data_IF_244609183846
#
_entry.id   IF_244609183846
#
_cell.length_a   1.000
_cell.length_b   1.000
_cell.length_c   1.000
_cell.angle_alpha   90.00
_cell.angle_beta   90.00
_cell.angle_gamma   90.00
#
_symmetry.space_group_name_H-M   'P 1'
#
loop_
_entity.id
_entity.type
_entity.pdbx_description
1 polymer ?
#
# COMPACT_ATOMS: atom_id res chain seq x y z
N UNK A 1 27.49 2.86 49.74
CA UNK A 1 27.95 1.43 50.59
C UNK A 1 29.37 1.15 50.45
N UNK A 2 30.34 2.08 51.19
CA UNK A 2 31.86 1.91 50.68
C UNK A 2 32.18 0.08 50.30
N UNK A 3 32.57 -0.31 49.44
CA UNK A 3 32.48 -1.26 49.37
C UNK A 3 34.15 -2.06 49.62
N UNK A 4 34.67 -1.02 50.37
CA UNK A 4 36.40 -1.47 50.24
C UNK A 4 36.20 -1.47 51.68
N UNK A 5 35.18 -1.75 52.76
CA UNK A 5 35.67 -1.75 54.26
C UNK A 5 36.30 -2.70 55.05
N UNK A 6 37.03 -4.14 54.29
CA UNK A 6 38.04 -5.07 54.23
C UNK A 6 38.93 -5.87 53.45
N UNK A 7 38.44 -5.25 52.04
CA UNK A 7 39.26 -6.25 51.57
C UNK A 7 40.61 -5.25 50.87
N UNK A 8 41.88 -5.43 50.99
CA UNK A 8 42.63 -4.88 50.53
C UNK A 8 43.20 -4.96 48.83
N UNK A 9 42.38 -5.88 48.22
CA UNK A 9 42.42 -5.85 46.62
C UNK A 9 41.16 -6.45 46.01
N UNK A 10 40.65 -5.51 45.15
CA UNK A 10 39.91 -6.10 44.03
C UNK A 10 39.83 -7.32 42.92
N UNK A 11 39.61 -7.95 42.91
CA UNK A 11 39.32 -9.23 41.92
C UNK A 11 38.51 -8.79 40.73
N UNK A 12 38.92 -8.95 39.67
CA UNK A 12 37.97 -8.70 38.20
C UNK A 12 38.52 -9.69 37.47
N UNK A 13 37.81 -10.18 36.85
CA UNK A 13 37.87 -10.85 36.08
C UNK A 13 37.21 -10.81 34.44
N UNK A 14 37.29 -11.32 33.26
CA UNK A 14 36.95 -11.50 32.03
C UNK A 14 36.97 -12.37 31.35
N UNK A 15 36.17 -12.51 30.19
CA UNK A 15 36.12 -13.74 29.70
C UNK A 15 36.85 -14.44 28.51
N UNK A 16 37.21 -12.96 27.89
CA UNK A 16 38.22 -12.89 27.09
C UNK A 16 39.96 -12.22 27.13
N UNK A 17 40.43 -12.25 26.08
CA UNK A 17 42.04 -11.54 26.61
C UNK A 17 41.82 -10.62 25.92
N UNK A 18 40.87 -10.03 24.97
CA UNK A 18 41.06 -8.23 24.53
C UNK A 18 40.30 -7.81 25.56
N UNK A 19 39.54 -8.24 26.12
CA UNK A 19 38.48 -7.30 27.36
C UNK A 19 39.27 -7.11 28.31
N UNK A 20 40.19 -8.06 28.81
CA UNK A 20 41.59 -7.92 29.54
C UNK A 20 42.12 -6.69 29.20
N UNK A 21 42.77 -6.72 28.01
CA UNK A 21 43.73 -5.58 26.86
C UNK A 21 43.10 -4.14 27.66
N UNK A 22 42.06 -4.31 26.78
CA UNK A 22 40.96 -3.38 26.86
C UNK A 22 40.53 -2.32 28.01
N UNK A 23 40.59 -3.42 29.58
CA UNK A 23 40.51 -3.02 30.83
C UNK A 23 41.65 -2.13 30.84
N UNK A 24 42.87 -3.03 31.18
CA UNK A 24 44.30 -2.77 31.38
C UNK A 24 44.21 -1.70 30.73
N UNK A 25 44.22 -1.37 29.37
CA UNK A 25 44.48 0.05 28.88
C UNK A 25 43.59 1.69 28.92
N UNK A 26 42.67 0.74 30.00
CA UNK A 26 41.51 1.92 30.02
C UNK A 26 41.77 2.33 31.69
N UNK A 27 42.10 1.46 32.49
CA UNK A 27 42.83 1.85 33.54
C UNK A 27 44.13 2.31 33.58
N UNK A 28 44.78 2.33 32.64
CA UNK A 28 45.99 3.14 32.91
C UNK A 28 45.95 4.52 31.97
N UNK A 29 45.25 4.51 31.57
CA UNK A 29 44.46 5.61 30.52
C UNK A 29 43.80 6.86 31.85
N UNK A 30 43.30 6.09 32.59
CA UNK A 30 42.98 6.76 33.71
C UNK A 30 43.64 6.63 34.94
N UNK A 31 44.78 6.42 34.91
CA UNK A 31 46.08 6.92 35.93
C UNK A 31 46.24 5.73 36.91
N UNK A 32 45.91 4.66 36.48
CA UNK A 32 45.69 3.43 37.72
C UNK A 32 47.55 2.74 36.94
N UNK A 33 48.21 2.49 38.05
CA UNK A 33 49.87 2.04 37.34
C UNK A 33 49.88 0.64 37.67
N UNK A 34 50.30 -0.92 36.93
CA UNK A 34 50.49 -1.81 37.89
C UNK A 34 51.78 -1.29 38.30
N UNK A 35 52.02 -2.37 39.78
CA UNK A 35 52.90 -2.42 40.40
C UNK A 35 54.38 -3.24 39.39
N UNK A 36 55.04 -2.16 39.57
CA UNK A 36 56.47 -2.78 38.80
C UNK A 36 56.36 -4.02 37.88
N UNK A 37 56.24 -3.23 36.61
CA UNK A 37 57.55 -3.93 35.33
C UNK A 37 58.55 -3.30 34.96
N UNK A 38 59.58 -3.32 35.83
CA UNK A 38 61.10 -2.77 35.31
C UNK A 38 61.42 -3.10 33.88
N UNK A 39 61.63 -2.10 32.86
CA UNK A 39 62.61 -2.46 32.00
C UNK A 39 61.90 -1.64 30.59
N UNK A 40 62.29 -0.97 29.86
CA UNK A 40 61.92 -0.66 28.27
C UNK A 40 61.93 0.80 27.80
N UNK A 41 62.62 1.47 27.70
CA UNK A 41 62.01 3.23 26.81
C UNK A 41 60.95 2.45 25.68
N UNK A 42 60.05 2.55 25.96
CA UNK A 42 59.30 2.44 24.29
C UNK A 42 59.15 4.00 23.67
N UNK A 43 59.75 3.61 22.91
CA UNK A 43 60.11 4.68 21.77
C UNK A 43 58.47 4.91 21.36
N UNK A 44 57.62 5.47 22.41
CA UNK A 44 56.42 6.13 21.89
C UNK A 44 56.60 7.12 21.03
N UNK A 45 56.43 7.27 20.11
CA UNK A 45 56.26 8.57 19.44
C UNK A 45 55.29 9.06 20.01
N UNK A 46 56.24 10.39 20.39
CA UNK A 46 54.97 11.26 21.38
C UNK A 46 54.37 11.73 20.19
N UNK A 47 53.06 11.17 19.95
CA UNK A 47 51.58 11.84 19.57
C UNK A 47 51.74 13.25 20.34
N UNK A 48 52.08 14.32 20.01
CA UNK A 48 51.91 15.60 20.89
C UNK A 48 50.58 15.47 21.86
N UNK A 49 49.94 15.22 22.69
CA UNK A 49 48.58 15.78 23.38
C UNK A 49 48.00 16.29 22.94
N UNK A 50 48.78 17.95 22.31
CA UNK A 50 47.85 18.93 21.82
C UNK A 50 47.72 18.67 20.62
N UNK A 51 48.29 18.05 19.75
CA UNK A 51 47.87 17.61 18.11
C UNK A 51 46.63 16.76 18.22
N UNK A 52 46.84 15.79 18.80
CA UNK A 52 45.45 15.04 18.85
C UNK A 52 44.27 15.52 19.42
N UNK A 53 44.39 16.33 20.03
CA UNK A 53 43.35 17.28 20.78
C UNK A 53 42.76 18.32 19.81
N UNK A 54 43.58 18.62 18.79
CA UNK A 54 43.22 19.40 17.87
C UNK A 54 42.97 19.28 16.61
N UNK A 55 43.26 17.87 16.20
CA UNK A 55 42.42 16.97 14.94
C UNK A 55 41.48 16.48 15.71
N UNK A 56 41.26 15.93 16.78
CA UNK A 56 39.62 15.99 17.24
C UNK A 56 38.67 16.56 17.62
N UNK A 57 39.22 18.06 17.56
CA UNK A 57 38.71 19.07 17.58
C UNK A 57 37.67 19.35 16.00
N UNK A 58 38.94 19.17 15.26
CA UNK A 58 38.45 19.34 13.99
C UNK A 58 37.41 18.24 12.96
N UNK A 59 37.77 16.90 13.30
CA UNK A 59 36.70 16.22 13.31
C UNK A 59 35.37 16.30 13.56
N UNK A 60 35.30 17.00 15.04
CA UNK A 60 33.93 16.96 15.37
C UNK A 60 33.59 18.77 14.61
N UNK A 61 33.90 18.76 14.18
CA UNK A 61 33.49 20.64 13.49
C UNK A 61 32.89 20.13 11.82
N UNK A 62 33.91 19.11 11.49
CA UNK A 62 34.01 18.65 10.20
C UNK A 62 32.76 17.28 9.93
N UNK A 63 32.27 16.77 10.52
CA UNK A 63 31.21 16.20 11.22
C UNK A 63 29.69 16.79 11.45
N UNK A 64 29.90 17.75 12.23
CA UNK A 64 28.71 18.83 12.56
C UNK A 64 28.89 19.55 11.14
N UNK A 65 29.45 20.12 10.32
CA UNK A 65 29.38 20.84 9.27
C UNK A 65 28.62 19.86 8.31
N UNK A 66 29.28 18.87 7.99
CA UNK A 66 28.41 17.84 6.87
C UNK A 66 27.31 17.18 7.63
N UNK A 67 26.94 17.33 8.50
CA UNK A 67 25.94 16.96 9.22
C UNK A 67 24.35 18.05 8.47
N UNK A 68 24.97 19.20 8.73
CA UNK A 68 24.22 20.15 8.36
C UNK A 68 24.06 20.43 6.84
N UNK A 69 25.06 20.46 6.01
CA UNK A 69 25.29 20.21 4.72
C UNK A 69 24.45 19.06 4.31
N UNK A 70 24.46 17.92 4.51
CA UNK A 70 23.98 16.77 4.36
C UNK A 70 22.33 17.20 4.88
N UNK A 71 21.58 17.53 6.07
CA UNK A 71 20.20 18.00 5.92
C UNK A 71 19.75 19.05 5.29
N UNK A 72 20.73 19.92 4.48
CA UNK A 72 20.32 21.20 3.81
C UNK A 72 20.01 20.56 2.09
N UNK A 73 21.07 19.13 1.94
CA UNK A 73 21.14 18.74 0.88
C UNK A 73 19.67 17.60 0.36
N UNK A 74 19.21 17.18 1.76
CA UNK A 74 17.26 16.34 1.98
C UNK A 74 16.16 16.90 2.04
N UNK A 75 16.50 18.19 2.43
CA UNK A 75 15.44 19.15 2.11
C UNK A 75 15.36 20.24 0.71
N UNK A 76 16.29 20.38 0.58
CA UNK A 76 16.59 21.18 -0.76
C UNK A 76 16.17 20.69 -1.90
N UNK A 77 17.02 18.94 -2.23
CA UNK A 77 16.63 18.22 -3.62
C UNK A 77 15.14 18.08 -3.67
N UNK A 78 14.60 17.42 -3.04
CA UNK A 78 13.31 17.51 -3.50
C UNK A 78 12.26 18.92 -3.29
N UNK A 79 12.66 19.68 -3.24
CA UNK A 79 12.24 21.12 -3.22
C UNK A 79 12.54 21.36 -4.63
N UNK A 80 13.51 21.55 -5.28
CA UNK A 80 13.96 21.36 -6.36
C UNK A 80 13.18 20.87 -7.66
N UNK A 81 13.25 19.44 -7.41
CA UNK A 81 12.40 18.55 -8.47
C UNK A 81 11.18 19.01 -8.69
N UNK A 82 10.40 18.87 -7.36
CA UNK A 82 9.02 19.69 -7.22
C UNK A 82 8.64 21.18 -7.77
N UNK A 83 9.48 21.80 -7.84
CA UNK A 83 9.40 23.29 -8.41
C UNK A 83 10.20 23.32 -9.91
N UNK A 84 10.88 22.68 -10.33
CA UNK A 84 12.02 22.93 -11.63
C UNK A 84 11.16 21.80 -12.52
N UNK A 85 10.83 20.32 -11.53
CA UNK A 85 10.45 19.11 -12.67
C UNK A 85 8.61 19.24 -12.70
N UNK A 86 7.99 18.90 -11.66
CA UNK A 86 7.16 18.31 -11.25
C UNK A 86 5.92 19.17 -11.63
N UNK A 87 6.11 20.71 -11.33
CA UNK A 87 5.12 21.67 -11.38
C UNK A 87 5.53 22.02 -12.75
N UNK A 88 6.39 22.13 -13.29
CA UNK A 88 6.78 22.89 -14.94
C UNK A 88 6.06 21.17 -15.83
N UNK A 89 6.17 19.90 -15.69
CA UNK A 89 5.42 18.98 -16.49
C UNK A 89 3.96 19.83 -16.13
N UNK A 90 3.08 19.76 -14.80
CA UNK A 90 1.66 19.64 -14.78
C UNK A 90 1.37 21.28 -15.40
N UNK A 91 2.17 22.23 -15.28
CA UNK A 91 1.88 23.50 -15.93
C UNK A 91 1.92 22.80 -17.93
N UNK A 92 2.65 22.20 -18.28
CA UNK A 92 2.68 21.86 -19.51
C UNK A 92 1.63 21.11 -19.79
N UNK A 93 1.01 19.81 -19.17
CA UNK A 93 0.23 19.35 -19.13
C UNK A 93 -1.35 20.50 -19.17
N UNK A 94 -1.34 20.91 -18.51
CA UNK A 94 -2.95 21.81 -18.23
C UNK A 94 -3.02 23.11 -19.23
N UNK A 95 -1.72 23.47 -19.58
CA UNK A 95 -1.67 24.91 -20.31
C UNK A 95 -1.10 24.72 -22.23
N UNK A 96 -0.35 23.79 -22.38
CA UNK A 96 0.27 23.59 -23.43
C UNK A 96 0.12 22.25 -23.67
N UNK A 97 -0.13 21.52 -23.73
CA UNK A 97 -0.26 19.92 -24.28
C UNK A 97 -1.41 20.09 -25.70
N UNK A 98 -2.40 20.45 -25.35
CA UNK A 98 -3.66 20.58 -25.96
C UNK A 98 -3.38 21.62 -27.06
N UNK A 99 -2.18 22.37 -26.63
CA UNK A 99 -2.25 23.22 -28.06
C UNK A 99 -1.34 22.91 -29.32
N UNK A 100 -0.48 21.84 -28.36
CA UNK A 100 0.58 21.08 -29.33
C UNK A 100 -0.06 20.23 -30.01
N UNK A 101 -0.87 19.07 -29.45
CA UNK A 101 -1.45 17.97 -29.85
C UNK A 101 -2.47 18.49 -30.97
N UNK A 102 -2.76 20.09 -30.99
CA UNK A 102 -3.72 20.58 -31.89
C UNK A 102 -2.88 20.75 -32.96
N UNK A 103 -1.56 21.42 -32.86
CA UNK A 103 -0.86 21.90 -34.10
C UNK A 103 -0.37 20.47 -34.84
N UNK A 104 -0.67 19.28 -34.35
CA UNK A 104 0.13 18.19 -34.89
C UNK A 104 0.10 17.46 -35.96
N UNK A 105 -0.94 18.26 -36.79
CA UNK A 105 -1.39 18.18 -38.99
C UNK A 105 -2.34 17.11 -38.71
N UNK A 106 -2.38 16.41 -38.25
CA UNK A 106 -3.12 14.92 -38.72
C UNK A 106 -4.35 15.05 -37.49
N UNK A 107 -5.54 15.73 -36.97
CA UNK A 107 -5.93 15.29 -36.08
C UNK A 107 -6.82 14.17 -36.26
N UNK A 108 -7.12 13.57 -37.11
CA UNK A 108 -7.92 12.62 -37.60
C UNK A 108 -7.67 11.68 -37.20
N UNK A 109 -6.27 11.35 -37.86
CA UNK A 109 -5.84 9.76 -37.21
C UNK A 109 -5.76 9.72 -36.02
N UNK A 110 -5.08 11.06 -35.27
CA UNK A 110 -4.57 11.03 -33.60
C UNK A 110 -6.14 10.90 -33.29
N UNK A 111 -7.30 11.02 -33.72
CA UNK A 111 -8.62 10.64 -33.00
C UNK A 111 -9.34 9.80 -33.49
N UNK A 112 -8.86 8.52 -34.13
CA UNK A 112 -9.16 7.54 -34.68
C UNK A 112 -9.51 6.77 -33.89
N UNK A 113 -10.87 5.49 -34.23
CA UNK A 113 -11.76 5.22 -33.09
C UNK A 113 -10.83 3.32 -33.07
N UNK A 114 -10.75 3.03 -31.61
CA UNK A 114 -10.11 1.87 -32.43
C UNK A 114 -11.25 0.27 -32.61
N UNK A 115 -10.80 -0.44 -32.99
CA UNK A 115 -11.55 -1.55 -34.16
C UNK A 115 -11.97 -2.16 -33.16
N UNK A 116 -11.66 -2.38 -31.70
CA UNK A 116 -12.76 -3.08 -30.55
C UNK A 116 -13.51 -2.17 -29.94
N UNK A 117 -13.38 -0.65 -30.45
CA UNK A 117 -14.36 0.05 -29.89
C UNK A 117 -15.32 -0.17 -30.86
N UNK A 118 -15.35 0.02 -31.74
CA UNK A 118 -16.15 -0.11 -33.01
C UNK A 118 -16.99 -1.40 -33.03
N UNK A 119 -16.21 -2.63 -32.71
CA UNK A 119 -17.15 -3.25 -32.84
C UNK A 119 -18.16 -3.43 -31.65
N UNK A 120 -17.48 -2.78 -30.46
CA UNK A 120 -18.57 -3.36 -29.01
C UNK A 120 -19.62 -2.02 -29.23
N UNK A 121 -19.46 -1.17 -29.77
CA UNK A 121 -20.54 -0.40 -30.15
C UNK A 121 -21.73 -0.68 -30.96
N UNK A 122 -20.64 -1.43 -32.36
CA UNK A 122 -21.89 -2.20 -32.92
C UNK A 122 -22.84 -3.19 -32.57
N UNK A 123 -22.26 -3.93 -31.68
CA UNK A 123 -22.81 -5.08 -30.48
C UNK A 123 -23.83 -4.66 -29.62
N UNK A 124 -23.68 -3.30 -28.83
CA UNK A 124 -24.47 -2.65 -28.41
C UNK A 124 -25.56 -2.04 -29.13
N UNK A 125 -25.25 -1.68 -30.02
CA UNK A 125 -26.29 -1.28 -30.95
C UNK A 125 -27.40 -2.32 -31.80
N UNK A 126 -26.83 -3.69 -31.98
CA UNK A 126 -27.49 -4.86 -32.18
C UNK A 126 -28.12 -5.12 -31.42
N UNK A 127 -27.93 -5.35 -30.26
CA UNK A 127 -28.68 -6.02 -28.57
C UNK A 127 -29.57 -5.05 -28.10
N UNK A 128 -29.16 -3.62 -28.74
CA UNK A 128 -30.50 -2.48 -28.45
C UNK A 128 -31.60 -2.37 -29.46
N UNK A 129 -31.32 -2.77 -30.54
CA UNK A 129 -32.39 -3.14 -31.54
C UNK A 129 -32.88 -4.30 -31.51
N UNK A 130 -32.34 -5.26 -31.36
CA UNK A 130 -33.09 -6.87 -30.77
C UNK A 130 -34.46 -6.59 -29.67
N UNK A 131 -33.71 -5.38 -28.66
CA UNK A 131 -34.79 -5.54 -27.17
C UNK A 131 -35.88 -4.83 -28.16
N UNK A 132 -35.83 -3.77 -28.82
CA UNK A 132 -36.84 -2.73 -29.17
C UNK A 132 -37.69 -3.70 -29.79
N UNK A 133 -37.18 -4.93 -30.59
CA UNK A 133 -37.93 -5.71 -31.76
C UNK A 133 -38.82 -6.21 -30.51
N UNK A 134 -38.43 -6.93 -29.98
CA UNK A 134 -38.73 -7.93 -28.68
C UNK A 134 -39.95 -7.39 -27.86
N UNK A 135 -39.67 -6.26 -27.53
CA UNK A 135 -40.43 -5.06 -26.97
C UNK A 135 -41.86 -4.54 -27.83
N UNK A 136 -41.55 -4.88 -28.98
CA UNK A 136 -42.51 -4.56 -29.89
C UNK A 136 -43.99 -5.93 -30.08
N UNK A 137 -43.15 -7.11 -30.51
CA UNK A 137 -43.82 -8.36 -30.32
C UNK A 137 -44.83 -8.36 -28.98
N UNK A 138 -43.99 -8.04 -27.99
CA UNK A 138 -44.77 -8.09 -26.54
C UNK A 138 -46.22 -6.72 -26.77
N UNK A 139 -46.06 -5.59 -26.93
CA UNK A 139 -46.88 -5.10 -27.54
C UNK A 139 -48.06 -5.58 -28.01
N UNK A 140 -47.70 -6.23 -29.27
CA UNK A 140 -48.47 -6.67 -30.28
C UNK A 140 -49.53 -7.78 -29.48
N UNK A 141 -48.49 -8.56 -29.25
CA UNK A 141 -49.29 -9.86 -28.55
C UNK A 141 -50.35 -9.25 -27.60
N UNK A 142 -49.83 -8.33 -26.43
CA UNK A 142 -50.67 -7.85 -25.54
C UNK A 142 -52.32 -6.82 -26.12
N UNK A 143 -52.00 -6.59 -27.41
CA UNK A 143 -53.03 -5.84 -27.96
C UNK A 143 -54.03 -6.38 -28.74
N UNK A 144 -53.50 -7.74 -29.41
CA UNK A 144 -53.73 -8.79 -30.06
C UNK A 144 -54.70 -9.77 -29.42
N UNK A 145 -54.65 -10.40 -28.43
CA UNK A 145 -55.04 -11.38 -28.06
C UNK A 145 -56.52 -11.20 -26.66
N UNK A 146 -57.58 -11.35 -26.93
CA UNK A 146 -58.89 -11.29 -26.49
C UNK A 146 -58.57 -12.16 -24.75
N UNK A 147 -58.77 -11.92 -23.80
CA UNK A 147 -59.00 -12.40 -23.06
C UNK A 147 -60.46 -13.44 -22.74
N UNK A 148 -60.42 -14.97 -22.58
CA UNK A 148 -61.72 -15.34 -22.91
C UNK A 148 -61.97 -15.15 -20.89
N UNK A 149 -63.22 -14.91 -21.02
CA UNK A 149 -63.95 -14.94 -19.77
C UNK A 149 -63.96 -16.60 -19.09
N UNK A 150 -63.39 -16.69 -17.62
CA UNK A 150 -63.34 -17.53 -17.14
C UNK A 150 -65.17 -18.35 -16.96
N UNK A 151 -64.68 -19.64 -17.39
CA UNK A 151 -66.48 -20.35 -17.32
C UNK A 151 -66.43 -20.24 -16.32
N UNK A 152 -68.39 -20.27 -16.02
CA UNK A 152 -68.90 -20.16 -14.57
C UNK A 152 -68.31 -21.12 -13.94
N UNK A 153 -68.16 -21.27 -12.36
CA UNK A 153 -67.75 -22.83 -11.63
C UNK A 153 -69.06 -23.42 -11.81
N UNK A 154 -68.55 -24.54 -12.75
CA UNK A 154 -69.04 -25.76 -12.36
C UNK A 154 -69.96 -26.57 -10.97
N UNK A 155 -70.72 -26.11 -10.70
CA UNK A 155 -71.29 -27.02 -9.56
C UNK A 155 -71.01 -28.27 -9.41
N UNK A 156 -70.34 -28.57 -8.17
CA UNK A 156 -69.42 -30.04 -7.96
C UNK A 156 -70.30 -30.52 -6.83
N UNK A 157 -71.74 -30.13 -6.61
CA UNK A 157 -72.33 -30.85 -5.86
C UNK A 157 -72.85 -32.66 -5.85
N UNK A 158 -72.82 -33.11 -7.10
CA UNK A 158 -72.84 -34.30 -7.41
C UNK A 158 -71.70 -35.38 -6.71
N UNK A 159 -70.37 -34.68 -6.73
CA UNK A 159 -69.53 -35.63 -6.21
C UNK A 159 -69.04 -36.03 -4.95
N UNK A 160 -69.89 -35.02 -3.89
CA UNK A 160 -69.50 -34.93 -2.51
C UNK A 160 -70.59 -36.19 -1.37
N UNK A 161 -71.94 -36.80 -2.56
CA UNK A 161 -72.61 -38.00 -2.13
C UNK A 161 -72.03 -39.08 -1.99
N UNK A 162 -70.31 -39.64 -1.75
CA UNK A 162 -70.34 -41.01 -1.85
C UNK A 162 -68.77 -40.65 -1.79
N UNK A 163 -68.06 -40.09 -0.33
CA UNK A 163 -66.52 -40.66 -0.11
C UNK A 163 -65.90 -39.81 1.13
N UNK A 164 -65.89 -40.54 2.37
CA UNK A 164 -65.73 -40.17 3.46
C UNK A 164 -64.26 -39.41 3.55
N UNK A 165 -64.63 -38.29 4.55
CA UNK A 165 -63.44 -37.77 5.37
C UNK A 165 -62.03 -38.15 4.52
N UNK A 166 -61.67 -37.52 4.00
CA UNK A 166 -60.02 -37.50 3.94
C UNK A 166 -59.59 -35.87 4.08
N UNK A 167 -58.64 -35.88 4.68
CA UNK A 167 -58.01 -34.52 5.36
C UNK A 167 -56.57 -34.54 4.61
N UNK A 168 -55.98 -33.82 3.91
CA UNK A 168 -54.85 -33.69 2.84
C UNK A 168 -53.62 -33.07 4.24
N UNK A 169 -52.56 -33.51 4.55
CA UNK A 169 -51.60 -33.09 5.02
C UNK A 169 -50.79 -31.88 4.14
N UNK A 170 -50.46 -31.02 5.62
CA UNK A 170 -49.79 -29.32 5.04
C UNK A 170 -48.66 -29.24 4.07
N UNK A 171 -48.61 -28.46 3.08
CA UNK A 171 -47.53 -28.42 2.31
C UNK A 171 -46.47 -27.80 2.28
N UNK A 172 -45.01 -28.39 2.76
CA UNK A 172 -43.88 -27.66 3.02
C UNK A 172 -43.73 -26.53 2.21
N UNK A 173 -43.56 -25.52 2.23
CA UNK A 173 -42.83 -24.01 1.91
C UNK A 173 -41.72 -24.25 1.29
N UNK A 174 -41.37 -24.52 -0.41
CA UNK A 174 -40.14 -24.03 -0.82
C UNK A 174 -39.71 -22.65 -1.08
N UNK A 175 -38.51 -22.36 0.01
CA UNK A 175 -38.04 -21.41 0.21
C UNK A 175 -36.87 -20.92 -1.17
N UNK A 176 -37.50 -19.67 -1.60
CA UNK A 176 -36.08 -19.14 -2.23
C UNK A 176 -35.60 -18.78 -1.83
N UNK A 177 -33.79 -18.95 -2.35
CA UNK A 177 -32.65 -18.32 -1.87
C UNK A 177 -32.89 -16.84 -2.76
N UNK A 178 -32.40 -15.82 -1.73
CA UNK A 178 -32.37 -14.29 -2.33
C UNK A 178 -30.67 -14.58 -3.07
N UNK A 179 -30.92 -13.23 -3.96
CA UNK A 179 -29.36 -12.86 -4.82
C UNK A 179 -28.41 -12.53 -3.99
N UNK A 180 -26.83 -13.42 -3.70
CA UNK A 180 -26.30 -13.07 -3.08
C UNK A 180 -25.45 -11.49 -3.56
N UNK A 181 -25.39 -10.30 -3.10
CA UNK A 181 -24.98 -9.28 -3.03
C UNK A 181 -23.13 -9.08 -3.01
N UNK A 182 -22.54 -9.12 -4.47
CA UNK A 182 -21.08 -9.10 -4.70
C UNK A 182 -20.12 -7.47 -3.95
N UNK A 183 -20.30 -7.75 -3.01
CA UNK A 183 -19.42 -6.71 -2.02
C UNK A 183 -17.76 -6.77 -2.81
N UNK A 184 -17.61 -6.09 -3.88
CA UNK A 184 -16.57 -5.69 -4.18
C UNK A 184 -15.20 -5.05 -2.86
N UNK A 185 -14.25 -6.66 -2.42
CA UNK A 185 -13.60 -6.44 -1.47
C UNK A 185 -12.08 -5.45 -2.45
N UNK A 186 -11.90 -4.14 -2.30
CA UNK A 186 -10.86 -3.45 -2.67
C UNK A 186 -9.89 -4.24 -1.73
N UNK A 187 -8.30 -4.90 -2.53
CA UNK A 187 -7.71 -5.88 -1.44
C UNK A 187 -6.46 -4.60 -1.58
N UNK A 188 -6.22 -3.98 0.01
CA UNK A 188 -5.12 -2.99 -0.27
C UNK A 188 -3.70 -4.22 0.16
N UNK A 189 -3.02 -4.48 -0.91
CA UNK A 189 -1.52 -5.10 -0.64
C UNK A 189 -0.27 -3.71 -0.28
N UNK A 190 0.68 -4.81 0.12
CA UNK A 190 1.14 -4.11 1.42
C UNK A 190 2.12 -2.42 1.63
#
# INVERSE_FOLDING_TARGET
MNVFKDNRFLELACDTLEEVESWRASLLRAGVYPERASSGPSENFSMDPQLERKVETIRNLVDSYMAIVNKCIRDLMPKSIMHLMINNVKEFINAELLAQLYSAGDQNALMDESQEQVQRREEVLRTHHALKEALAIIGDISTTTISTPLPPPVDNSWLSAGAGSQTPPPKKKLTTPSPLNFFLQFDRCP
#
